data_IF_311325718642
#
_entry.id   IF_311325718642
#
_cell.length_a   1.000
_cell.length_b   1.000
_cell.length_c   1.000
_cell.angle_alpha   90.00
_cell.angle_beta   90.00
_cell.angle_gamma   90.00
#
_symmetry.space_group_name_H-M   'P 1'
#
loop_
_entity.id
_entity.type
_entity.pdbx_description
1 polymer ?
#
# COMPACT_ATOMS: atom_id res chain seq x y z
N UNK A 1 16.09 20.32 10.96
CA UNK A 1 17.02 19.34 10.30
C UNK A 1 17.57 18.10 11.07
N UNK A 2 17.42 16.90 10.71
CA UNK A 2 17.72 15.67 10.95
C UNK A 2 19.00 15.11 10.05
N UNK A 3 20.41 15.18 10.69
CA UNK A 3 20.97 14.51 10.05
C UNK A 3 21.27 13.52 10.42
N UNK A 4 21.69 12.15 9.36
CA UNK A 4 21.39 10.98 9.67
C UNK A 4 23.41 10.33 9.13
N UNK A 5 23.76 9.84 9.86
CA UNK A 5 24.54 9.29 9.45
C UNK A 5 24.70 7.79 9.22
N UNK A 6 25.17 7.33 7.89
CA UNK A 6 24.86 5.75 7.88
C UNK A 6 26.11 5.05 7.92
N UNK A 7 26.72 4.29 9.23
CA UNK A 7 28.08 3.76 9.23
C UNK A 7 27.55 2.51 8.47
N UNK A 8 28.81 1.75 8.21
CA UNK A 8 28.87 0.38 7.64
C UNK A 8 28.03 -0.05 6.51
N UNK A 9 27.86 1.08 5.49
CA UNK A 9 27.39 0.24 4.65
C UNK A 9 28.29 -0.27 3.42
N UNK A 10 27.59 -1.17 2.95
CA UNK A 10 28.38 -2.08 2.03
C UNK A 10 28.83 -1.73 0.74
N UNK A 11 30.11 -1.64 0.26
CA UNK A 11 30.41 -0.78 -0.69
C UNK A 11 29.68 -1.11 -2.05
N UNK A 12 28.82 -2.78 -2.05
CA UNK A 12 28.06 -3.23 -3.19
C UNK A 12 26.62 -2.40 -3.13
N UNK A 13 26.15 -2.73 -2.05
CA UNK A 13 25.15 -1.48 -1.79
C UNK A 13 25.34 -0.28 -2.42
N UNK A 14 25.99 0.60 -2.05
CA UNK A 14 26.51 2.06 -2.33
C UNK A 14 26.55 2.06 -3.87
N UNK A 15 27.50 1.68 -4.41
CA UNK A 15 27.44 1.05 -6.33
C UNK A 15 26.04 1.17 -7.11
N UNK A 16 25.51 0.52 -6.19
CA UNK A 16 23.85 0.14 -6.87
C UNK A 16 22.90 1.33 -6.21
N UNK A 17 23.63 1.65 -5.13
CA UNK A 17 22.42 3.03 -5.12
C UNK A 17 22.54 4.53 -5.86
N UNK A 18 24.06 4.22 -6.26
CA UNK A 18 24.72 5.19 -7.55
C UNK A 18 24.17 5.27 -8.81
N UNK A 19 24.35 3.75 -8.95
CA UNK A 19 23.44 3.62 -10.53
C UNK A 19 21.88 3.33 -10.72
N UNK A 20 21.56 3.66 -8.96
CA UNK A 20 19.74 4.04 -9.23
C UNK A 20 19.97 5.44 -9.41
N UNK A 21 20.55 6.26 -8.55
CA UNK A 21 20.85 7.77 -8.30
C UNK A 21 20.81 8.24 -9.88
N UNK A 22 21.66 7.49 -11.14
CA UNK A 22 22.24 7.95 -12.28
C UNK A 22 20.67 8.08 -13.22
N UNK A 23 20.11 6.32 -12.71
CA UNK A 23 18.91 6.64 -13.11
C UNK A 23 17.91 7.19 -13.57
N UNK A 24 17.77 7.51 -12.35
CA UNK A 24 16.77 8.70 -12.05
C UNK A 24 16.88 10.07 -11.79
N UNK A 25 18.31 10.22 -12.34
CA UNK A 25 18.53 12.03 -12.38
C UNK A 25 18.81 12.27 -11.37
N UNK A 26 19.06 11.37 -10.20
CA UNK A 26 19.11 12.06 -8.26
C UNK A 26 20.57 11.67 -8.23
N UNK A 27 20.66 12.97 -6.97
CA UNK A 27 21.74 12.90 -6.61
C UNK A 27 21.39 11.75 -5.54
N UNK A 28 22.90 11.03 -5.09
CA UNK A 28 22.81 9.67 -4.09
C UNK A 28 21.66 10.02 -2.86
N UNK A 29 22.16 11.42 -2.62
CA UNK A 29 21.49 11.83 -1.06
C UNK A 29 19.88 11.87 -1.05
N UNK A 30 19.38 12.78 -2.16
CA UNK A 30 17.70 12.61 -2.87
C UNK A 30 17.55 10.93 -3.12
N UNK A 31 18.36 10.03 -3.75
CA UNK A 31 17.86 8.96 -3.46
C UNK A 31 17.45 7.97 -2.33
N UNK A 32 18.58 8.24 -1.68
CA UNK A 32 18.64 8.01 -0.32
C UNK A 32 17.30 8.29 0.80
N UNK A 33 16.85 9.62 0.48
CA UNK A 33 15.73 10.21 0.82
C UNK A 33 14.49 9.88 0.05
N UNK A 34 14.57 9.49 -0.90
CA UNK A 34 13.21 8.99 -1.43
C UNK A 34 13.10 7.24 -0.76
N UNK A 35 14.75 6.57 -1.00
CA UNK A 35 13.95 5.00 -0.51
C UNK A 35 13.73 5.25 0.87
N UNK A 36 14.49 5.99 1.74
CA UNK A 36 13.17 5.98 2.99
C UNK A 36 12.08 6.57 3.41
N UNK A 37 11.84 7.49 2.66
CA UNK A 37 10.59 7.79 2.61
C UNK A 37 9.43 6.72 1.98
N UNK A 38 9.88 5.79 0.57
CA UNK A 38 9.19 4.99 0.16
C UNK A 38 9.43 3.77 0.98
N UNK A 39 10.06 3.35 1.88
CA UNK A 39 9.96 2.47 3.05
C UNK A 39 9.20 2.82 4.29
N UNK A 40 9.30 4.38 4.77
CA UNK A 40 8.60 4.60 5.77
C UNK A 40 7.28 4.62 5.59
N UNK A 41 6.64 5.17 3.98
CA UNK A 41 5.59 4.48 3.89
C UNK A 41 4.69 3.47 3.40
N UNK A 42 5.91 2.58 3.24
CA UNK A 42 5.59 0.99 2.73
C UNK A 42 5.75 0.46 4.31
N UNK A 43 6.30 0.57 5.32
CA UNK A 43 6.16 0.55 6.27
C UNK A 43 4.71 0.47 7.36
N UNK A 44 4.13 1.59 6.68
CA UNK A 44 2.88 2.11 7.64
C UNK A 44 2.31 1.49 6.50
N UNK A 45 2.35 1.41 5.14
CA UNK A 45 1.59 0.19 4.12
C UNK A 45 1.54 -1.21 5.46
N UNK A 46 2.85 -1.76 5.70
CA UNK A 46 2.74 -3.10 6.49
C UNK A 46 2.48 -3.37 8.09
N UNK A 47 2.44 -1.46 8.29
CA UNK A 47 1.06 -1.76 9.45
C UNK A 47 0.05 -1.43 9.48
N UNK A 48 -0.21 -1.11 8.62
CA UNK A 48 -1.78 -1.03 7.84
C UNK A 48 -2.46 -2.37 7.85
N UNK A 49 -1.37 -3.37 7.97
CA UNK A 49 -1.89 -4.54 8.48
C UNK A 49 -3.35 -4.59 9.09
N UNK A 50 -3.42 -3.43 9.79
CA UNK A 50 -5.13 -2.64 10.63
C UNK A 50 -6.25 -2.72 9.73
N UNK A 51 -6.46 -3.02 8.59
CA UNK A 51 -7.20 -3.59 7.66
C UNK A 51 -7.81 -4.67 6.82
N UNK A 52 -6.60 -5.88 7.50
CA UNK A 52 -7.27 -7.10 6.84
C UNK A 52 -7.80 -7.70 8.04
N UNK A 53 -7.47 -7.78 9.22
CA UNK A 53 -8.80 -8.21 10.32
C UNK A 53 -9.83 -7.35 9.97
N UNK A 54 -9.65 -6.36 10.08
CA UNK A 54 -11.10 -5.32 10.24
C UNK A 54 -11.71 -5.71 8.58
N UNK A 55 -11.01 -6.41 7.82
CA UNK A 55 -11.70 -6.25 6.56
C UNK A 55 -12.68 -7.82 6.43
N UNK A 56 -11.65 -8.75 7.24
CA UNK A 56 -12.17 -10.71 7.91
C UNK A 56 -13.06 -10.18 8.81
N UNK A 57 -13.43 -9.49 9.80
CA UNK A 57 -14.36 -9.36 10.52
C UNK A 57 -15.59 -8.32 9.87
N UNK A 58 -15.38 -7.40 8.65
CA UNK A 58 -16.55 -7.18 8.22
C UNK A 58 -17.07 -8.21 7.37
N UNK A 59 -15.91 -9.06 6.28
CA UNK A 59 -16.91 -9.73 5.75
C UNK A 59 -17.51 -10.88 6.75
N UNK A 60 -16.93 -11.63 7.80
CA UNK A 60 -17.72 -12.16 8.95
C UNK A 60 -19.11 -12.09 9.54
N UNK A 61 -19.02 -10.74 9.44
CA UNK A 61 -20.28 -10.26 9.83
C UNK A 61 -21.01 -10.23 8.71
N UNK A 62 -20.96 -9.51 7.75
CA UNK A 62 -21.59 -9.76 6.41
C UNK A 62 -21.93 -11.01 6.16
N UNK A 63 -21.21 -11.83 5.89
CA UNK A 63 -21.73 -13.40 6.02
C UNK A 63 -22.69 -14.14 6.71
N UNK A 64 -22.39 -13.66 8.24
CA UNK A 64 -23.44 -14.17 8.85
C UNK A 64 -25.02 -13.30 8.77
N UNK A 65 -24.87 -12.10 8.39
CA UNK A 65 -26.25 -11.36 8.60
C UNK A 65 -26.45 -11.69 6.86
N UNK A 66 -25.88 -12.16 5.67
CA UNK A 66 -26.88 -12.48 4.53
C UNK A 66 -26.29 -14.43 4.41
N UNK A 67 -26.10 -14.67 5.63
CA UNK A 67 -26.25 -16.42 5.29
C UNK A 67 -27.57 -16.58 5.51
N UNK A 68 -28.05 -17.74 4.66
CA UNK A 68 -29.33 -17.90 4.21
C UNK A 68 -30.38 -17.30 3.47
N UNK A 69 -30.39 -15.90 3.37
CA UNK A 69 -30.88 -14.66 2.14
C UNK A 69 -30.61 -15.25 0.60
N UNK A 70 -31.75 -15.41 0.05
CA UNK A 70 -31.56 -15.30 -1.17
C UNK A 70 -32.28 -13.91 -1.88
N UNK A 71 -31.11 -13.39 -2.53
CA UNK A 71 -31.65 -12.44 -3.05
C UNK A 71 -32.25 -12.66 -3.91
N UNK A 72 -33.19 -11.48 -5.00
CA UNK A 72 -34.02 -11.79 -5.82
C UNK A 72 -32.94 -10.96 -6.54
N UNK A 73 -32.80 -11.78 -8.08
CA UNK A 73 -31.95 -11.27 -9.18
C UNK A 73 -32.62 -9.68 -9.33
N UNK A 74 -31.87 -8.44 -9.04
CA UNK A 74 -32.11 -7.12 -9.04
C UNK A 74 -31.53 -6.11 -9.83
N UNK A 75 -31.03 -7.00 -11.02
CA UNK A 75 -31.19 -6.27 -12.42
C UNK A 75 -32.17 -5.58 -12.94
N UNK A 76 -33.64 -6.23 -12.94
CA UNK A 76 -34.93 -5.69 -13.13
C UNK A 76 -34.66 -4.35 -12.63
N UNK A 77 -34.59 -4.11 -11.46
CA UNK A 77 -34.66 -3.09 -10.75
C UNK A 77 -33.21 -1.99 -10.62
N UNK A 78 -32.14 -2.18 -10.98
CA UNK A 78 -31.09 -1.27 -11.11
C UNK A 78 -31.28 -0.84 -12.90
N UNK A 79 -32.11 -1.78 -13.85
CA UNK A 79 -32.28 -1.46 -14.76
C UNK A 79 -33.47 0.28 -14.70
N UNK A 80 -34.10 0.00 -14.35
CA UNK A 80 -35.33 1.04 -13.84
C UNK A 80 -34.78 2.03 -13.50
N UNK A 81 -34.07 2.25 -12.65
CA UNK A 81 -33.45 3.21 -12.09
C UNK A 81 -32.10 4.28 -12.70
N UNK A 82 -31.85 3.09 -13.86
CA UNK A 82 -30.96 3.68 -14.40
C UNK A 82 -31.57 4.44 -16.01
N UNK A 83 -32.82 4.34 -16.01
CA UNK A 83 -33.58 4.62 -17.29
C UNK A 83 -34.21 6.04 -16.65
N UNK A 84 -34.39 7.02 -15.75
CA UNK A 84 -34.47 7.66 -15.10
C UNK A 84 -34.17 8.83 -14.94
#
# INVERSE_FOLDING_TARGET
MAQILVENLDPLILQRLETLAKQHGRSLQEELKYILQQATEKQTHYHSGGDMEKAREALARAQVRYAGKTFSDSTELIREDRER
#
